data_IF_440560838231
#
_entry.id   IF_440560838231
#
_cell.length_a   1.000
_cell.length_b   1.000
_cell.length_c   1.000
_cell.angle_alpha   90.00
_cell.angle_beta   90.00
_cell.angle_gamma   90.00
#
_symmetry.space_group_name_H-M   'P 1'
#
loop_
_entity.id
_entity.type
_entity.pdbx_description
1 polymer ?
#
# COMPACT_ATOMS: atom_id res chain seq x y z
N UNK A 1 -0.80 44.99 14.36
CA UNK A 1 -1.10 43.74 14.93
C UNK A 1 -0.76 42.66 14.47
N UNK A 2 0.20 42.23 15.03
CA UNK A 2 0.87 40.94 14.27
C UNK A 2 0.15 39.60 14.39
N UNK A 3 -0.33 39.09 13.07
CA UNK A 3 -0.82 37.68 13.44
C UNK A 3 -0.41 36.51 14.40
N UNK A 4 -0.87 36.15 14.86
CA UNK A 4 -0.48 34.58 15.42
C UNK A 4 0.32 33.85 14.64
N UNK A 5 1.41 33.33 14.42
CA UNK A 5 2.30 32.07 14.00
C UNK A 5 1.33 31.14 14.44
N UNK A 6 0.99 30.15 13.04
CA UNK A 6 0.38 29.01 12.87
C UNK A 6 1.51 28.45 13.39
N UNK A 7 1.08 27.79 14.15
CA UNK A 7 2.23 26.43 14.85
C UNK A 7 2.07 25.64 13.45
N UNK A 8 3.47 25.66 12.96
CA UNK A 8 3.83 24.44 12.16
C UNK A 8 4.33 23.14 12.89
N UNK A 9 2.88 22.06 12.62
CA UNK A 9 3.00 21.35 13.09
C UNK A 9 4.54 20.65 12.93
N UNK A 10 5.40 20.27 13.49
CA UNK A 10 6.63 19.88 12.95
C UNK A 10 6.29 18.49 12.91
N UNK A 11 6.28 18.21 11.54
CA UNK A 11 6.27 16.53 10.89
C UNK A 11 7.54 15.92 11.81
N UNK A 12 7.65 15.24 12.68
CA UNK A 12 8.13 14.41 13.08
C UNK A 12 8.73 13.44 11.28
N UNK A 13 9.56 13.52 10.97
CA UNK A 13 9.41 12.53 10.05
C UNK A 13 10.56 10.94 10.88
N UNK A 14 9.19 10.43 10.42
CA UNK A 14 9.27 8.98 11.11
C UNK A 14 10.28 7.61 9.97
N UNK A 15 10.85 7.43 10.11
CA UNK A 15 11.90 6.41 9.62
C UNK A 15 10.39 5.34 8.71
N UNK A 16 9.75 5.31 10.31
CA UNK A 16 8.74 3.96 9.58
C UNK A 16 7.15 4.28 9.13
N UNK A 17 6.73 5.32 8.97
CA UNK A 17 5.49 5.68 8.64
C UNK A 17 4.31 4.74 8.48
N UNK A 18 3.39 4.79 9.51
CA UNK A 18 2.49 3.62 10.13
C UNK A 18 1.91 2.43 9.04
N UNK A 19 1.85 3.30 7.53
CA UNK A 19 1.27 2.16 6.40
C UNK A 19 2.43 1.24 6.29
N UNK A 20 3.08 2.01 5.75
CA UNK A 20 4.55 1.03 5.54
C UNK A 20 5.05 0.29 6.21
N UNK A 21 4.91 0.39 7.72
CA UNK A 21 5.71 -0.25 8.87
C UNK A 21 4.95 -1.38 8.95
N UNK A 22 3.29 -1.61 8.44
CA UNK A 22 2.59 -2.85 8.58
C UNK A 22 2.17 -2.93 7.71
N UNK A 23 2.30 -3.28 6.58
CA UNK A 23 2.13 -3.36 4.99
C UNK A 23 3.83 -4.52 5.56
N UNK A 24 4.87 -3.95 5.96
CA UNK A 24 6.26 -4.54 5.75
C UNK A 24 5.86 -5.65 6.83
N UNK A 25 5.40 -5.56 8.17
CA UNK A 25 5.25 -6.39 9.60
C UNK A 25 4.53 -7.73 8.94
N UNK A 26 3.08 -7.09 7.57
CA UNK A 26 2.18 -8.20 7.40
C UNK A 26 2.87 -9.28 6.30
N UNK A 27 3.37 -8.49 4.97
CA UNK A 27 3.73 -9.30 4.50
C UNK A 27 5.14 -10.73 5.01
N UNK A 28 5.78 -9.97 5.62
CA UNK A 28 7.26 -10.45 6.39
C UNK A 28 6.01 -11.81 7.47
N UNK A 29 5.53 -11.31 8.02
CA UNK A 29 4.66 -12.45 9.06
C UNK A 29 4.15 -13.51 8.11
N UNK A 30 3.45 -13.25 6.93
CA UNK A 30 2.60 -14.23 6.60
C UNK A 30 3.96 -14.52 5.72
N UNK A 31 5.03 -14.56 4.83
CA UNK A 31 5.98 -15.04 4.50
C UNK A 31 6.48 -16.16 5.44
N UNK A 32 6.76 -15.38 6.36
CA UNK A 32 7.48 -16.89 7.60
C UNK A 32 6.56 -17.74 7.93
N UNK A 33 5.12 -17.58 8.21
CA UNK A 33 4.11 -18.45 8.54
C UNK A 33 4.37 -19.36 7.16
N UNK A 34 3.95 -19.18 5.80
CA UNK A 34 4.47 -20.25 4.61
C UNK A 34 5.59 -20.74 4.68
N UNK A 35 6.73 -20.03 4.95
CA UNK A 35 7.71 -20.33 4.53
C UNK A 35 8.41 -21.77 5.95
N UNK A 36 8.01 -21.22 7.27
CA UNK A 36 8.13 -22.19 8.40
C UNK A 36 6.96 -23.83 8.54
N UNK A 37 5.70 -23.30 8.03
CA UNK A 37 4.83 -24.01 7.89
C UNK A 37 4.74 -25.80 7.62
N UNK A 38 5.40 -25.82 6.73
CA UNK A 38 5.50 -27.02 6.41
C UNK A 38 4.42 -27.04 4.57
N UNK A 39 4.80 -28.13 4.27
CA UNK A 39 4.18 -28.23 2.57
C UNK A 39 2.61 -28.10 2.90
N UNK A 40 2.04 -28.52 4.41
CA UNK A 40 0.30 -28.94 4.28
C UNK A 40 0.01 -26.99 4.63
N UNK A 41 0.36 -26.41 5.07
CA UNK A 41 0.28 -25.13 5.18
C UNK A 41 0.64 -24.20 4.15
N UNK A 42 1.55 -24.64 3.51
CA UNK A 42 1.96 -23.80 2.15
C UNK A 42 0.81 -24.02 0.84
N UNK A 43 0.47 -25.47 0.92
CA UNK A 43 -0.58 -25.84 0.30
C UNK A 43 -1.92 -25.19 0.56
N UNK A 44 -2.07 -25.00 1.67
CA UNK A 44 -3.93 -24.32 2.02
C UNK A 44 -3.39 -22.65 1.85
N UNK A 45 -2.16 -22.18 1.85
CA UNK A 45 -2.23 -20.86 2.00
C UNK A 45 -2.14 -19.94 -0.08
N UNK A 46 -1.76 -21.17 -0.66
CA UNK A 46 -1.83 -21.48 -2.40
C UNK A 46 -3.52 -20.71 -2.88
N UNK A 47 -4.37 -21.29 -1.86
CA UNK A 47 -6.03 -20.82 -2.07
C UNK A 47 -6.04 -19.14 -1.83
N UNK A 48 -5.35 -18.45 -1.14
CA UNK A 48 -5.19 -17.09 -0.76
C UNK A 48 -4.20 -16.56 -2.35
N UNK A 49 -3.78 -17.04 -3.25
CA UNK A 49 -3.04 -16.97 -4.77
C UNK A 49 -4.26 -16.41 -5.67
N UNK A 50 -3.57 -15.85 -6.40
CA UNK A 50 -4.33 -15.46 -7.19
C UNK A 50 -4.67 -16.05 -8.71
N UNK A 51 -5.94 -17.05 -9.02
CA UNK A 51 -5.81 -17.81 -9.90
C UNK A 51 -6.61 -17.26 -11.09
N UNK A 52 -6.97 -16.45 -11.95
CA UNK A 52 -7.59 -16.26 -12.87
C UNK A 52 -8.97 -17.07 -13.21
N UNK A 53 -8.56 -18.06 -13.38
CA UNK A 53 -9.90 -19.27 -13.61
C UNK A 53 -11.04 -19.35 -12.37
N UNK A 54 -9.79 -19.29 -10.97
CA UNK A 54 -11.09 -19.23 -10.25
C UNK A 54 -12.18 -18.33 -9.67
N UNK A 55 -11.37 -16.86 -9.88
CA UNK A 55 -12.28 -15.89 -9.76
C UNK A 55 -13.29 -15.53 -10.86
N UNK A 56 -13.14 -16.07 -12.00
CA UNK A 56 -14.24 -15.61 -12.90
C UNK A 56 -15.35 -16.50 -13.02
N UNK A 57 -14.54 -17.94 -13.19
CA UNK A 57 -15.72 -19.16 -13.35
C UNK A 57 -16.58 -19.62 -12.19
N UNK A 58 -16.09 -19.47 -10.77
CA UNK A 58 -16.66 -19.48 -9.43
C UNK A 58 -16.61 -18.74 -8.54
N UNK A 59 -17.30 -17.25 -9.54
CA UNK A 59 -17.55 -15.96 -8.61
C UNK A 59 -18.84 -15.98 -7.89
N UNK A 60 -19.06 -15.48 -6.74
CA UNK A 60 -18.22 -14.92 -6.08
C UNK A 60 -16.98 -15.47 -5.07
N UNK A 61 -17.30 -16.14 -5.65
CA UNK A 61 -16.86 -17.51 -4.04
C UNK A 61 -15.33 -17.48 -3.90
N UNK A 62 -14.34 -16.86 -5.13
CA UNK A 62 -12.93 -16.79 -5.02
C UNK A 62 -12.31 -14.86 -5.24
N UNK A 63 -13.46 -14.30 -5.28
CA UNK A 63 -12.76 -12.78 -5.43
C UNK A 63 -11.75 -12.20 -4.42
N UNK A 64 -11.88 -12.69 -3.22
CA UNK A 64 -10.63 -12.80 -2.19
C UNK A 64 -9.60 -12.42 -2.57
N UNK A 65 -9.09 -13.14 -3.50
CA UNK A 65 -8.11 -13.51 -4.56
C UNK A 65 -7.48 -12.45 -4.99
N UNK A 66 -8.38 -11.49 -5.44
CA UNK A 66 -7.96 -9.98 -5.99
C UNK A 66 -7.10 -9.09 -4.78
N UNK A 67 -7.32 -9.50 -3.58
CA UNK A 67 -7.00 -8.35 -2.73
C UNK A 67 -5.81 -9.63 -1.66
N UNK A 68 -5.75 -11.17 -1.69
CA UNK A 68 -5.00 -11.47 -0.73
C UNK A 68 -3.90 -12.12 -1.35
N UNK A 69 -3.40 -12.11 -2.71
CA UNK A 69 -2.62 -12.42 -3.05
C UNK A 69 -1.25 -11.65 -3.37
N UNK A 70 -1.44 -10.25 -2.82
CA UNK A 70 -0.72 -9.06 -2.58
C UNK A 70 0.22 -9.98 -1.12
N UNK A 71 -0.10 -10.42 -0.39
CA UNK A 71 0.78 -10.90 0.86
C UNK A 71 1.63 -11.83 0.49
N UNK A 72 0.96 -12.88 -0.59
CA UNK A 72 2.23 -13.78 -0.66
C UNK A 72 2.95 -13.71 -1.35
N UNK A 73 4.64 -14.47 -0.83
CA UNK A 73 5.85 -14.34 -1.97
C UNK A 73 6.42 -15.47 -1.88
N UNK A 74 6.87 -15.82 -2.92
CA UNK A 74 6.94 -17.64 -3.36
C UNK A 74 8.81 -17.31 -2.99
N UNK A 75 9.34 -17.05 -2.49
CA UNK A 75 10.78 -16.91 -2.12
C UNK A 75 11.58 -15.88 -1.46
N UNK A 76 12.57 -16.11 -0.60
CA UNK A 76 13.36 -14.83 0.40
C UNK A 76 13.56 -13.51 -0.56
N UNK A 77 13.94 -13.88 -2.22
CA UNK A 77 14.14 -12.97 -2.87
C UNK A 77 13.33 -12.37 -3.31
N UNK A 78 11.83 -12.86 -3.92
CA UNK A 78 10.77 -12.14 -3.92
C UNK A 78 9.96 -10.98 -2.76
N UNK A 79 10.31 -11.99 -1.63
CA UNK A 79 9.89 -10.61 -0.36
C UNK A 79 11.02 -9.73 -0.95
N UNK A 80 12.13 -9.81 -0.49
CA UNK A 80 13.32 -9.24 0.18
C UNK A 80 12.97 -7.98 -1.09
N UNK A 81 13.04 -8.22 -2.45
CA UNK A 81 12.68 -6.53 -3.14
C UNK A 81 11.54 -6.35 -3.18
N UNK A 82 10.43 -6.81 -2.96
CA UNK A 82 9.21 -5.91 -2.80
C UNK A 82 9.30 -5.42 -1.59
N UNK A 83 9.53 -5.58 -0.44
CA UNK A 83 9.26 -5.03 0.75
C UNK A 83 10.97 -4.42 0.66
N UNK A 84 12.07 -4.15 -0.08
CA UNK A 84 12.90 -2.93 0.05
C UNK A 84 12.40 -1.62 -0.60
N UNK A 85 11.53 -2.71 -1.93
CA UNK A 85 10.84 -1.87 -3.16
C UNK A 85 9.72 -0.97 -2.03
N UNK A 86 8.87 -1.66 -1.45
CA UNK A 86 7.70 -0.51 -0.79
C UNK A 86 8.42 0.24 0.87
N UNK A 87 9.55 0.31 1.20
CA UNK A 87 10.31 0.57 1.97
C UNK A 87 10.57 1.75 1.50
N UNK A 88 11.16 2.25 0.09
CA UNK A 88 12.21 3.37 -0.36
C UNK A 88 11.25 3.90 -1.44
N UNK A 89 10.87 3.72 -1.76
CA UNK A 89 9.13 4.39 -2.42
C UNK A 89 8.00 4.64 -1.63
N UNK A 90 7.52 3.40 -0.65
CA UNK A 90 6.76 3.93 0.36
C UNK A 90 6.50 5.07 1.27
N UNK A 91 7.56 5.07 2.06
CA UNK A 91 8.07 6.04 3.19
C UNK A 91 7.83 7.52 2.56
N UNK A 92 8.56 7.49 1.00
CA UNK A 92 8.21 9.54 0.71
C UNK A 92 7.13 9.32 0.49
N UNK A 93 5.80 8.50 -0.66
CA UNK A 93 4.73 8.75 -0.73
C UNK A 93 3.99 8.65 0.38
N UNK A 94 3.85 8.04 1.20
CA UNK A 94 3.23 8.04 2.33
C UNK A 94 3.46 9.62 3.40
N UNK A 95 4.31 9.71 3.61
CA UNK A 95 4.92 11.55 4.54
C UNK A 95 4.45 12.25 3.36
N UNK A 96 4.27 12.23 1.98
CA UNK A 96 3.81 13.08 1.27
C UNK A 96 2.27 13.54 0.97
N UNK A 97 1.47 11.74 1.37
CA UNK A 97 0.05 12.00 1.55
C UNK A 97 -0.75 11.55 2.69
N UNK A 98 0.07 11.41 3.51
CA UNK A 98 -0.58 10.44 4.85
C UNK A 98 -0.74 9.22 4.71
N UNK A 99 -1.16 8.11 5.57
CA UNK A 99 -1.17 7.06 5.25
C UNK A 99 -2.77 6.99 5.20
N UNK A 100 -3.57 7.47 5.20
CA UNK A 100 -5.19 6.72 4.56
C UNK A 100 -4.92 6.55 3.11
N UNK A 101 -4.64 7.91 2.42
CA UNK A 101 -4.11 8.35 1.17
C UNK A 101 -3.04 7.09 0.45
N UNK A 102 -2.28 6.90 1.29
CA UNK A 102 -1.09 6.02 0.74
C UNK A 102 -1.24 4.90 0.63
N UNK A 103 -2.24 4.37 1.68
CA UNK A 103 -3.18 2.80 1.40
C UNK A 103 -3.94 2.40 0.67
N UNK A 104 -5.00 3.55 0.69
CA UNK A 104 -5.80 3.70 -0.62
C UNK A 104 -5.38 3.44 -2.30
N UNK A 105 -4.01 4.06 -2.51
CA UNK A 105 -3.33 4.11 -3.47
C UNK A 105 -2.57 3.18 -3.52
N UNK A 106 -2.16 2.14 -2.38
CA UNK A 106 -1.61 1.03 -2.58
C UNK A 106 -1.93 -0.18 -3.18
N UNK A 107 -3.74 -0.33 -2.49
CA UNK A 107 -4.40 -1.26 -2.76
C UNK A 107 -5.07 -1.09 -4.00
N UNK A 108 -5.81 0.07 -4.63
CA UNK A 108 -6.20 0.60 -5.43
C UNK A 108 -5.32 -0.62 -7.06
N UNK A 109 -3.80 0.20 -6.42
CA UNK A 109 -3.17 -0.43 -7.69
C UNK A 109 -2.60 -2.25 -7.55
N UNK A 110 -2.88 -2.69 -6.42
CA UNK A 110 -2.75 -3.90 -6.25
C UNK A 110 -4.18 -4.78 -6.35
N UNK A 111 -5.19 -4.12 -6.21
CA UNK A 111 -6.39 -4.98 -6.61
C UNK A 111 -6.56 -4.80 -8.30
N UNK A 112 -6.22 -3.62 -8.85
CA UNK A 112 -6.15 -3.27 -10.04
C UNK A 112 -5.52 -3.74 -10.76
N UNK A 113 -4.57 -4.50 -10.17
CA UNK A 113 -2.94 -5.22 -10.89
C UNK A 113 -3.73 -6.66 -11.21
N UNK A 114 -4.66 -7.49 -9.77
CA UNK A 114 -4.69 -8.74 -9.93
C UNK A 114 -6.21 -8.45 -11.03
N UNK A 115 -7.01 -7.63 -11.13
CA UNK A 115 -8.17 -7.29 -11.78
C UNK A 115 -7.25 -7.48 -13.71
N UNK A 116 -6.54 -6.29 -14.17
CA UNK A 116 -5.64 -6.72 -15.26
C UNK A 116 -5.16 -8.03 -16.03
N UNK A 117 -4.37 -8.68 -14.36
CA UNK A 117 -4.24 -10.23 -14.61
C UNK A 117 -4.93 -11.41 -14.69
N UNK A 118 -6.18 -11.33 -14.25
CA UNK A 118 -7.62 -11.97 -14.43
C UNK A 118 -7.75 -12.15 -15.62
N UNK A 119 -8.10 -10.91 -16.27
CA UNK A 119 -8.81 -10.56 -17.39
C UNK A 119 -8.44 -10.90 -18.58
N UNK A 120 -6.22 -10.49 -18.24
CA UNK A 120 -6.09 -10.54 -19.59
C UNK A 120 -5.81 -12.63 -19.87
N UNK A 121 -5.38 -13.00 -18.59
CA UNK A 121 -4.94 -14.91 -18.67
C UNK A 121 -6.12 -15.57 -19.11
N UNK A 122 -7.44 -14.93 -18.41
CA UNK A 122 -8.93 -15.32 -18.71
C UNK A 122 -9.02 -15.57 -20.37
N UNK A 123 -8.78 -14.15 -20.56
CA UNK A 123 -8.94 -14.53 -22.55
C UNK A 123 -7.97 -14.74 -23.56
N UNK A 124 -6.44 -14.74 -22.86
CA UNK A 124 -5.50 -15.74 -23.41
C UNK A 124 -5.41 -17.22 -23.22
N UNK A 125 -6.16 -17.31 -22.30
CA UNK A 125 -6.25 -19.03 -21.84
C UNK A 125 -5.28 -19.40 -20.71
N UNK A 126 -4.38 -18.42 -20.59
CA UNK A 126 -3.33 -18.93 -19.70
C UNK A 126 -3.57 -19.33 -18.33
N UNK A 127 -3.13 -20.39 -17.38
CA UNK A 127 -3.52 -21.19 -16.76
C UNK A 127 -2.48 -21.09 -15.88
N UNK A 128 -2.48 -19.72 -15.06
CA UNK A 128 -1.59 -18.87 -14.34
C UNK A 128 -1.92 -18.98 -12.98
N UNK A 129 -0.66 -18.59 -11.72
CA UNK A 129 -1.27 -17.97 -10.33
C UNK A 129 -0.47 -17.18 -10.09
N UNK A 130 -0.36 -15.97 -9.73
CA UNK A 130 0.10 -14.95 -9.27
C UNK A 130 0.02 -14.47 -8.05
N UNK A 131 1.33 -14.41 -7.13
CA UNK A 131 1.52 -13.99 -5.41
C UNK A 131 2.23 -12.87 -5.29
N UNK A 132 2.04 -11.90 -5.15
CA UNK A 132 3.00 -10.88 -4.24
C UNK A 132 2.66 -9.41 -4.78
N UNK A 133 3.51 -8.34 -3.90
CA UNK A 133 2.50 -7.21 -3.71
C UNK A 133 3.18 -6.62 -4.80
N UNK A 134 4.03 -6.74 -5.80
CA UNK A 134 4.88 -6.51 -6.73
C UNK A 134 3.89 -5.16 -8.06
N UNK A 135 2.69 -6.09 -7.85
CA UNK A 135 1.93 -4.81 -8.95
C UNK A 135 1.40 -3.99 -8.43
N UNK A 136 1.11 -3.60 -6.95
CA UNK A 136 0.77 -2.33 -6.33
C UNK A 136 2.57 -1.90 -5.90
N UNK A 137 3.48 -1.81 -6.02
CA UNK A 137 4.53 -1.39 -6.29
C UNK A 137 5.04 -0.74 -7.19
N UNK A 138 4.71 -1.68 -8.27
CA UNK A 138 4.62 -0.60 -9.39
C UNK A 138 4.20 0.17 -9.82
N UNK A 139 2.71 0.53 -8.94
CA UNK A 139 1.93 1.80 -8.85
C UNK A 139 2.90 2.72 -7.98
N UNK A 140 3.38 2.15 -7.03
CA UNK A 140 4.38 3.23 -6.19
C UNK A 140 5.24 4.08 -6.94
N UNK A 141 5.87 3.00 -7.35
CA UNK A 141 6.73 3.36 -8.48
C UNK A 141 6.30 4.39 -9.02
N UNK A 142 5.27 4.59 -10.43
CA UNK A 142 5.19 5.33 -10.97
C UNK A 142 4.48 5.79 -10.31
N UNK A 143 3.82 6.36 -9.43
CA UNK A 143 3.54 7.61 -8.72
C UNK A 143 4.64 8.15 -8.32
N UNK A 144 5.88 7.91 -7.84
CA UNK A 144 6.52 8.39 -7.24
C UNK A 144 7.91 9.23 -8.38
N UNK A 145 7.59 8.30 -9.40
CA UNK A 145 8.26 9.20 -10.64
C UNK A 145 7.48 10.13 -11.71
N UNK A 146 5.99 9.99 -11.28
CA UNK A 146 5.21 11.43 -11.47
C UNK A 146 5.31 12.70 -10.69
N UNK A 147 5.57 11.97 -9.22
CA UNK A 147 5.49 12.97 -8.39
C UNK A 147 6.54 14.00 -8.03
N UNK A 148 7.90 12.49 -8.29
CA UNK A 148 9.30 13.52 -8.16
C UNK A 148 10.41 12.97 -9.25
N UNK A 149 9.96 13.20 -10.16
CA UNK A 149 10.91 12.85 -11.31
C UNK A 149 11.98 12.75 -11.92
N UNK A 150 12.93 13.77 -10.97
CA UNK A 150 13.98 14.34 -11.26
C UNK A 150 14.59 14.13 -9.69
N UNK A 151 14.16 13.72 -8.60
CA UNK A 151 15.28 12.83 -7.54
C UNK A 151 15.70 11.65 -7.90
N UNK A 152 16.94 11.69 -7.73
CA UNK A 152 17.74 10.37 -7.85
C UNK A 152 17.83 8.93 -7.08
N UNK A 153 17.56 7.99 -7.72
CA UNK A 153 17.22 6.96 -6.66
C UNK A 153 18.05 5.90 -7.56
N UNK A 154 19.01 4.66 -6.40
CA UNK A 154 19.63 4.08 -7.09
C UNK A 154 18.90 2.89 -7.50
N UNK A 155 19.69 2.84 -8.80
CA UNK A 155 18.76 1.85 -9.74
C UNK A 155 19.74 0.16 -9.30
N UNK A 156 18.94 -0.57 -9.20
CA UNK A 156 19.84 -2.06 -8.38
C UNK A 156 20.66 -1.40 -6.95
N UNK A 157 20.68 -0.43 -6.64
CA UNK A 157 21.63 0.16 -5.61
C UNK A 157 22.78 0.35 -6.37
N UNK A 158 23.30 0.62 -7.54
CA UNK A 158 24.64 0.85 -8.13
C UNK A 158 24.35 1.76 -8.95
N UNK A 159 23.85 2.18 -9.09
CA UNK A 159 23.71 3.52 -10.44
C UNK A 159 22.51 4.80 -10.14
N UNK A 160 23.10 5.83 -9.94
CA UNK A 160 21.75 6.86 -9.64
C UNK A 160 21.16 7.33 -10.77
N UNK A 161 20.14 7.02 -11.00
CA UNK A 161 18.97 7.45 -12.00
C UNK A 161 17.81 8.25 -11.60
N UNK A 162 17.52 9.48 -12.32
CA UNK A 162 16.50 10.02 -12.35
C UNK A 162 15.30 9.52 -12.65
N UNK A 163 14.50 9.26 -11.21
CA UNK A 163 12.82 8.29 -11.07
C UNK A 163 12.12 7.83 -12.30
N UNK A 164 12.04 9.72 -13.44
CA UNK A 164 11.33 9.59 -14.10
C UNK A 164 11.90 8.20 -14.83
N UNK A 165 13.10 8.19 -15.36
CA UNK A 165 13.79 7.28 -16.19
C UNK A 165 13.67 5.89 -15.68
N UNK A 166 13.76 6.36 -14.42
CA UNK A 166 13.80 4.44 -13.70
C UNK A 166 12.21 3.79 -13.71
N UNK A 167 11.38 4.48 -13.64
CA UNK A 167 9.77 4.36 -14.14
C UNK A 167 9.46 4.01 -15.35
N UNK A 168 10.25 4.12 -16.17
CA UNK A 168 10.06 4.28 -17.77
C UNK A 168 11.10 3.03 -18.28
N UNK A 169 11.76 2.79 -17.63
CA UNK A 169 12.99 1.22 -18.07
C UNK A 169 12.11 0.01 -17.14
N UNK A 170 11.31 -0.07 -15.97
CA UNK A 170 10.33 -1.00 -15.34
C UNK A 170 9.23 -1.02 -16.76
N UNK A 171 8.89 -0.09 -16.68
CA UNK A 171 7.20 -0.05 -17.43
C UNK A 171 7.86 -0.75 -18.83
N UNK A 172 8.51 0.01 -19.76
CA UNK A 172 9.15 -0.91 -20.26
C UNK A 172 9.49 -2.09 -20.48
N UNK A 173 10.19 -2.66 -19.55
CA UNK A 173 11.13 -3.94 -19.45
C UNK A 173 9.69 -4.69 -19.15
N UNK A 174 8.41 -4.71 -18.13
CA UNK A 174 7.21 -5.24 -17.70
C UNK A 174 6.66 -4.96 -19.10
N UNK A 175 6.38 -4.18 -20.22
CA UNK A 175 5.73 -4.53 -21.25
C UNK A 175 6.15 -5.56 -22.26
N UNK A 176 7.51 -5.03 -22.31
CA UNK A 176 8.15 -6.17 -23.37
C UNK A 176 8.15 -7.68 -22.89
N UNK A 177 8.39 -7.96 -21.43
CA UNK A 177 8.13 -9.41 -21.03
C UNK A 177 6.65 -10.02 -20.66
N UNK A 178 5.93 -9.12 -21.23
CA UNK A 178 3.95 -9.65 -21.41
C UNK A 178 3.48 -9.81 -22.68
N UNK A 179 4.50 -9.05 -23.69
CA UNK A 179 4.49 -9.12 -25.10
C UNK A 179 5.65 -10.55 -25.44
N UNK A 180 6.48 -11.02 -24.33
CA UNK A 180 7.26 -12.32 -24.59
C UNK A 180 6.55 -13.41 -23.81
N UNK A 181 6.51 -14.83 -24.61
CA UNK A 181 6.47 -15.40 -23.95
C UNK A 181 7.03 -16.32 -22.84
N UNK A 182 7.61 -15.45 -21.67
CA UNK A 182 8.67 -16.14 -21.26
C UNK A 182 7.41 -16.60 -19.90
N UNK A 183 8.06 -18.02 -19.60
CA UNK A 183 7.25 -18.78 -18.39
C UNK A 183 8.28 -18.23 -17.60
N UNK A 184 8.37 -17.00 -17.27
CA UNK A 184 9.24 -16.40 -16.18
C UNK A 184 8.98 -16.30 -14.46
N UNK A 185 7.51 -16.94 -14.00
CA UNK A 185 6.66 -17.29 -13.22
C UNK A 185 6.47 -15.76 -12.66
N UNK A 186 6.66 -14.61 -13.61
CA UNK A 186 6.65 -12.91 -12.80
C UNK A 186 5.07 -12.26 -13.58
N UNK A 187 3.96 -12.09 -12.95
CA UNK A 187 3.39 -11.29 -13.67
C UNK A 187 3.69 -10.15 -14.10
N UNK A 188 3.92 -9.72 -15.41
CA UNK A 188 3.96 -8.74 -15.98
C UNK A 188 2.82 -8.31 -16.12
N UNK A 189 1.91 -8.99 -16.47
CA UNK A 189 0.76 -8.15 -16.86
C UNK A 189 0.37 -7.44 -15.82
N UNK A 190 -0.08 -8.07 -14.09
CA UNK A 190 -0.15 -7.64 -13.18
C UNK A 190 0.79 -5.98 -13.02
N UNK A 191 2.05 -5.89 -12.50
CA UNK A 191 3.04 -5.18 -13.16
C UNK A 191 2.34 -3.32 -13.72
N UNK A 192 2.15 -3.78 -15.03
CA UNK A 192 1.53 -2.91 -15.75
C UNK A 192 -0.09 -2.36 -15.07
N UNK A 193 -0.60 -3.15 -14.59
CA UNK A 193 -2.37 -2.97 -14.47
C UNK A 193 -1.86 -2.22 -13.19
N UNK A 194 -1.03 -2.71 -12.49
CA UNK A 194 -0.82 -1.72 -11.09
C UNK A 194 -0.30 -0.22 -11.67
N UNK A 195 0.74 -0.36 -12.38
CA UNK A 195 0.99 1.51 -12.93
C UNK A 195 -0.24 1.81 -13.86
N UNK A 196 -1.39 1.20 -14.40
CA UNK A 196 -2.09 1.95 -15.46
C UNK A 196 -3.64 2.09 -14.13
N UNK A 197 -3.45 1.75 -13.56
CA UNK A 197 -4.48 2.00 -12.03
C UNK A 197 -3.74 2.88 -11.58
N UNK A 198 -2.50 3.20 -11.23
CA UNK A 198 -2.31 4.05 -10.72
C UNK A 198 -2.31 5.82 -11.45
N UNK A 199 -2.07 5.34 -12.55
CA UNK A 199 -2.14 6.29 -13.36
C UNK A 199 -3.59 6.82 -13.76
N UNK A 200 -4.45 6.28 -13.74
CA UNK A 200 -5.72 7.15 -13.86
C UNK A 200 -6.01 7.54 -11.83
N UNK A 201 -5.40 6.79 -11.18
CA UNK A 201 -5.93 7.69 -9.84
C UNK A 201 -5.03 8.90 -9.95
N UNK A 202 -3.89 8.95 -10.25
CA UNK A 202 -3.10 10.41 -10.06
C UNK A 202 -4.01 11.35 -11.16
N UNK A 203 -4.06 10.98 -12.25
CA UNK A 203 -4.71 11.70 -13.36
C UNK A 203 -6.60 11.78 -13.62
N UNK A 204 -7.33 11.26 -12.48
CA UNK A 204 -8.63 11.28 -12.36
C UNK A 204 -8.35 12.85 -11.01
N UNK A 205 -9.59 13.75 -12.00
CA UNK A 205 -10.25 14.29 -10.80
C UNK A 205 -10.77 14.05 -9.43
N UNK A 206 -10.61 13.78 -8.19
CA UNK A 206 -11.34 12.75 -7.64
C UNK A 206 -12.13 13.06 -7.59
N UNK A 207 -12.75 11.54 -8.11
CA UNK A 207 -14.44 12.10 -8.52
C UNK A 207 -15.36 11.97 -6.71
N UNK A 208 -16.12 12.75 -6.81
CA UNK A 208 -17.29 12.91 -5.62
C UNK A 208 -17.31 11.54 -5.08
N UNK A 209 -17.57 10.56 -6.04
CA UNK A 209 -17.78 9.13 -5.17
C UNK A 209 -16.83 8.45 -4.27
N UNK A 210 -15.70 9.04 -4.28
CA UNK A 210 -14.67 8.75 -2.81
C UNK A 210 -14.54 9.50 -1.83
N UNK A 211 -15.43 10.92 -2.26
CA UNK A 211 -15.56 11.62 -0.81
C UNK A 211 -16.50 11.33 -0.25
N UNK A 212 -17.54 10.22 -1.01
CA UNK A 212 -18.80 9.38 0.22
C UNK A 212 -18.03 8.39 1.21
N UNK A 213 -16.53 7.23 0.09
CA UNK A 213 -16.24 6.33 1.56
C UNK A 213 -15.35 6.93 2.45
N UNK A 214 -15.92 7.80 3.05
CA UNK A 214 -14.88 7.95 4.02
C UNK A 214 -14.92 7.67 5.27
N UNK A 215 -14.36 6.59 5.57
CA UNK A 215 -14.68 5.69 6.79
C UNK A 215 -14.77 6.81 7.64
N UNK A 216 -15.92 6.79 8.82
CA UNK A 216 -16.13 7.45 10.47
C UNK A 216 -14.21 7.97 10.62
N UNK A 217 -14.38 8.97 11.20
CA UNK A 217 -13.56 8.83 11.54
C UNK A 217 -13.09 8.52 13.07
N UNK A 218 -12.98 7.51 13.22
CA UNK A 218 -12.81 6.31 13.85
C UNK A 218 -11.46 6.86 15.11
N UNK A 219 -10.37 7.15 14.77
CA UNK A 219 -9.34 7.96 15.42
C UNK A 219 -10.06 9.23 15.43
N UNK A 220 -10.59 10.26 15.03
CA UNK A 220 -10.89 11.46 15.93
C UNK A 220 -12.62 11.22 16.96
N UNK A 221 -12.92 10.56 16.60
CA UNK A 221 -13.98 9.69 18.02
C UNK A 221 -13.37 9.61 19.22
N UNK A 222 -12.24 8.45 19.03
CA UNK A 222 -11.69 8.15 20.07
C UNK A 222 -10.64 9.32 20.68
N UNK A 223 -10.30 9.99 19.99
CA UNK A 223 -9.68 11.20 20.26
C UNK A 223 -10.43 12.56 21.09
N UNK A 224 -11.59 12.71 21.05
CA UNK A 224 -12.97 13.32 21.36
C UNK A 224 -13.05 12.46 23.05
N UNK A 225 -13.20 11.14 22.85
CA UNK A 225 -13.65 10.36 23.45
C UNK A 225 -12.78 10.56 25.17
N UNK A 226 -11.64 10.51 24.79
CA UNK A 226 -10.41 10.63 25.33
C UNK A 226 -9.93 11.58 26.04
N UNK A 227 -10.60 12.79 25.29
CA UNK A 227 -10.37 14.13 26.04
C UNK A 227 -11.79 14.51 26.74
N UNK A 228 -13.04 13.51 26.34
CA UNK A 228 -14.12 14.29 27.00
C UNK A 228 -13.73 13.12 28.66
N UNK A 229 -13.14 12.28 28.34
CA UNK A 229 -12.86 11.61 29.88
C UNK A 229 -11.67 12.46 30.68
N UNK A 230 -10.45 12.72 30.25
CA UNK A 230 -10.18 13.72 30.53
C UNK A 230 -10.78 15.26 31.28
N UNK A 231 -11.28 15.24 30.55
CA UNK A 231 -11.70 16.54 30.90
C UNK A 231 -12.92 16.35 32.67
N UNK A 232 -13.88 15.31 32.12
CA UNK A 232 -14.73 14.87 33.42
C UNK A 232 -13.75 14.44 34.85
N UNK A 233 -12.84 13.95 34.25
CA UNK A 233 -11.96 13.74 35.61
C UNK A 233 -10.84 14.94 36.46
N UNK A 234 -10.80 15.77 35.22
CA UNK A 234 -10.69 17.06 35.48
C UNK A 234 -11.47 18.00 36.39
N UNK A 235 -12.41 17.93 35.91
CA UNK A 235 -13.82 18.31 36.88
C UNK A 235 -13.94 17.85 38.29
N UNK A 236 -14.14 16.54 38.49
CA UNK A 236 -14.04 15.71 39.48
C UNK A 236 -13.35 15.89 40.29
N UNK A 237 -12.06 16.20 40.00
CA UNK A 237 -10.68 16.52 40.41
C UNK A 237 -10.76 17.81 41.22
N UNK A 238 -10.78 19.05 40.23
CA UNK A 238 -11.60 20.55 40.71
C UNK A 238 -12.30 20.42 41.83
N UNK A 239 -13.88 19.65 41.50
CA UNK A 239 -14.62 19.81 42.72
C UNK A 239 -14.40 19.11 43.80
N UNK A 240 -13.51 18.21 44.13
CA UNK A 240 -12.71 17.56 45.04
C UNK A 240 -12.01 18.14 46.20
N UNK A 241 -11.37 19.44 45.13
CA UNK A 241 -10.48 20.34 45.61
C UNK A 241 -11.39 21.79 46.27
N UNK A 242 -12.63 21.78 46.33
CA UNK A 242 -13.20 22.72 46.82
C UNK A 242 -13.00 23.85 45.66
N UNK A 243 -12.70 23.91 44.90
CA UNK A 243 -12.63 24.81 43.73
C UNK A 243 -12.14 26.20 44.12
N UNK A 244 -10.46 25.50 44.83
CA UNK A 244 -9.53 26.54 44.90
C UNK A 244 -8.51 26.03 43.82
N UNK A 245 -7.72 26.25 42.71
CA UNK A 245 -6.74 26.26 42.21
C UNK A 245 -5.27 26.75 42.87
N UNK A 246 -4.65 26.20 42.51
CA UNK A 246 -3.53 26.66 42.67
C UNK A 246 -3.06 28.00 42.78
N UNK A 247 -3.69 28.41 42.12
CA UNK A 247 -3.05 30.07 41.56
C UNK A 247 -4.15 31.36 41.84
N UNK A 248 -4.59 31.01 43.24
CA UNK A 248 -5.77 32.23 43.77
C UNK A 248 -4.61 32.80 45.26
N UNK A 249 -3.88 32.96 45.40
CA UNK A 249 -3.02 33.89 46.45
C UNK A 249 -3.41 35.44 45.53
#
# INVERSE_FOLDING_TARGET
>A
MPQPNRFSRSTVYSYFPPGVKWLLIVNTGIFLLWYLGGASLQSQMMLLALTPNLVVFHFPWFVWQLFTYMFLHGGIGHLLFNMLSLWMFGITLEQTWGTRHFLKYYFLCGVGAGICDTLINVILGHRTTTIGASGAIYGLLLAFGVLFPDVKVLMNFLFPIKAKYLVMIYGAVALISALGSSNSGVSNIAHLGGMLFGWFYLKAPMPRFFRFLRPPDLGGWYRQWRLQRAKKKFQVYMKKQGGRGPWVN
#
